data_IF_818124359414
#
_entry.id   IF_818124359414
#
_cell.length_a   1.000
_cell.length_b   1.000
_cell.length_c   1.000
_cell.angle_alpha   90.00
_cell.angle_beta   90.00
_cell.angle_gamma   90.00
#
_symmetry.space_group_name_H-M   'P 1'
#
loop_
_entity.id
_entity.type
_entity.pdbx_description
1 polymer ?
#
# COMPACT_ATOMS: atom_id res chain seq x y z
N UNK A 1 53.25 -12.99 -63.08
CA UNK A 1 52.24 -13.16 -62.82
C UNK A 1 52.33 -12.79 -61.13
N UNK A 2 50.81 -12.25 -60.88
CA UNK A 2 50.38 -11.89 -59.80
C UNK A 2 49.55 -13.33 -59.15
N UNK A 3 50.07 -14.04 -57.86
CA UNK A 3 49.18 -14.58 -57.38
C UNK A 3 47.79 -13.99 -56.33
N UNK A 4 46.69 -14.14 -57.11
CA UNK A 4 45.47 -12.83 -56.27
C UNK A 4 45.58 -14.21 -54.25
N UNK A 5 45.44 -13.18 -54.00
CA UNK A 5 45.27 -13.74 -52.59
C UNK A 5 43.70 -13.79 -52.58
N UNK A 6 43.61 -15.28 -52.02
CA UNK A 6 41.68 -14.99 -51.38
C UNK A 6 41.81 -15.01 -50.95
N UNK A 7 41.52 -13.30 -50.04
CA UNK A 7 40.59 -13.14 -48.65
C UNK A 7 39.12 -14.03 -48.67
N UNK A 8 39.29 -14.87 -47.84
CA UNK A 8 38.33 -15.46 -47.09
C UNK A 8 37.54 -14.60 -45.95
N UNK A 9 36.44 -13.89 -46.27
CA UNK A 9 35.43 -13.50 -45.78
C UNK A 9 35.01 -14.26 -44.60
N UNK A 10 35.03 -14.79 -43.79
CA UNK A 10 34.56 -15.60 -42.80
C UNK A 10 33.48 -14.72 -41.95
N UNK A 11 32.50 -15.01 -42.53
CA UNK A 11 31.15 -14.16 -41.71
C UNK A 11 30.54 -15.01 -40.46
N UNK A 12 31.03 -13.89 -39.36
CA UNK A 12 30.82 -14.44 -38.23
C UNK A 12 29.30 -14.91 -38.07
N UNK A 13 28.94 -16.28 -37.89
CA UNK A 13 27.71 -16.81 -37.57
C UNK A 13 27.68 -16.54 -36.14
N UNK A 14 26.91 -15.70 -35.93
CA UNK A 14 25.93 -14.73 -34.74
C UNK A 14 25.70 -16.00 -33.67
N UNK A 15 25.76 -16.64 -32.74
CA UNK A 15 25.09 -17.84 -31.75
C UNK A 15 23.57 -16.70 -31.20
N UNK A 16 22.69 -17.06 -31.78
CA UNK A 16 21.65 -16.26 -31.22
C UNK A 16 21.00 -16.83 -30.03
N UNK A 17 21.45 -18.39 -29.36
CA UNK A 17 21.04 -18.89 -28.67
C UNK A 17 21.70 -18.57 -27.43
N UNK A 18 23.08 -17.76 -26.94
CA UNK A 18 23.68 -17.39 -26.35
C UNK A 18 22.83 -16.13 -25.83
N UNK A 19 22.45 -15.58 -26.85
CA UNK A 19 21.99 -14.17 -26.62
C UNK A 19 20.38 -14.27 -26.18
N UNK A 20 19.94 -15.22 -26.66
CA UNK A 20 18.52 -15.79 -25.99
C UNK A 20 18.73 -15.64 -24.70
N UNK A 21 19.34 -16.60 -24.38
CA UNK A 21 19.49 -17.55 -23.04
C UNK A 21 20.03 -16.01 -22.12
N UNK A 22 20.78 -15.08 -22.56
CA UNK A 22 21.49 -13.99 -21.52
C UNK A 22 20.05 -12.93 -21.63
N UNK A 23 18.96 -12.69 -22.58
CA UNK A 23 17.64 -12.03 -22.42
C UNK A 23 17.19 -12.40 -21.23
N UNK A 24 16.85 -13.95 -20.92
CA UNK A 24 16.00 -14.72 -20.23
C UNK A 24 16.63 -14.32 -18.99
N UNK A 25 17.29 -14.43 -18.60
CA UNK A 25 18.28 -14.22 -17.30
C UNK A 25 17.92 -12.74 -16.94
N UNK A 26 17.90 -11.60 -17.92
CA UNK A 26 17.78 -10.59 -17.25
C UNK A 26 16.30 -10.21 -17.21
N UNK A 27 15.65 -10.66 -17.82
CA UNK A 27 13.91 -10.90 -17.62
C UNK A 27 13.52 -11.62 -16.27
N UNK A 28 14.47 -12.32 -15.91
CA UNK A 28 14.19 -12.90 -14.63
C UNK A 28 14.72 -11.89 -13.38
N UNK A 29 15.88 -11.28 -13.62
CA UNK A 29 16.10 -10.27 -13.04
C UNK A 29 15.40 -9.08 -12.49
N UNK A 30 14.94 -8.79 -13.87
CA UNK A 30 13.84 -7.51 -13.49
C UNK A 30 12.68 -8.19 -12.68
N UNK A 31 11.93 -9.41 -13.39
CA UNK A 31 10.97 -9.65 -12.10
C UNK A 31 11.07 -9.36 -11.22
N UNK A 32 11.97 -9.88 -10.67
CA UNK A 32 12.38 -10.40 -9.14
C UNK A 32 12.45 -8.74 -8.59
N UNK A 33 13.02 -8.33 -9.23
CA UNK A 33 13.60 -6.48 -8.84
C UNK A 33 11.79 -6.61 -8.37
N UNK A 34 11.02 -6.07 -9.52
CA UNK A 34 9.62 -5.79 -9.69
C UNK A 34 9.11 -6.53 -8.20
N UNK A 35 9.07 -7.96 -7.81
CA UNK A 35 8.94 -8.86 -6.71
C UNK A 35 8.97 -7.85 -5.28
N UNK A 36 10.39 -7.71 -5.58
CA UNK A 36 10.72 -7.11 -4.32
C UNK A 36 10.07 -5.65 -3.89
N UNK A 37 9.88 -4.60 -5.26
CA UNK A 37 9.11 -3.43 -4.83
C UNK A 37 7.68 -3.66 -4.52
N UNK A 38 6.98 -4.92 -5.25
CA UNK A 38 5.53 -5.00 -4.92
C UNK A 38 5.06 -5.55 -3.52
N UNK A 39 6.01 -6.26 -2.97
CA UNK A 39 6.06 -6.73 -1.39
C UNK A 39 6.13 -5.96 0.00
N UNK A 40 6.94 -4.64 -0.77
CA UNK A 40 6.58 -3.34 -0.01
C UNK A 40 5.55 -2.50 -0.18
N UNK A 41 4.56 -2.25 -1.34
CA UNK A 41 3.50 -1.63 -0.83
C UNK A 41 2.57 -1.32 -0.21
N UNK A 42 1.47 -0.92 0.08
CA UNK A 42 0.59 -0.63 0.85
C UNK A 42 -0.18 -1.27 1.00
N UNK A 43 -0.80 -1.77 -0.08
CA UNK A 43 -2.04 -2.52 -0.44
C UNK A 43 -1.52 -4.16 -0.35
N UNK A 44 -0.54 -4.33 -0.72
CA UNK A 44 0.71 -6.34 -0.61
C UNK A 44 0.74 -6.31 1.13
N UNK A 45 0.91 -5.24 2.01
CA UNK A 45 1.04 -5.62 3.34
C UNK A 45 -0.32 -5.40 4.15
N UNK A 46 -1.48 -5.09 3.71
CA UNK A 46 -3.02 -5.21 3.59
C UNK A 46 -3.52 -6.94 3.02
N UNK A 47 -2.67 -7.20 2.24
CA UNK A 47 -3.27 -8.98 1.75
C UNK A 47 -2.42 -9.36 2.97
N UNK A 48 -1.11 -9.41 3.50
CA UNK A 48 -0.03 -9.57 4.14
C UNK A 48 -0.74 -9.96 5.38
N UNK A 49 -1.83 -8.84 5.72
CA UNK A 49 -2.22 -8.95 6.85
C UNK A 49 -3.31 -9.40 7.29
N UNK A 50 -4.14 -9.63 6.15
CA UNK A 50 -5.15 -10.61 5.61
C UNK A 50 -5.42 -11.94 5.79
N UNK A 51 -4.02 -12.32 5.35
CA UNK A 51 -4.18 -13.82 4.72
C UNK A 51 -3.40 -14.20 6.33
N UNK A 52 -2.91 -13.24 7.59
CA UNK A 52 -2.36 -13.97 8.67
C UNK A 52 -3.46 -14.53 9.46
N UNK A 53 -3.02 -14.96 10.70
CA UNK A 53 -4.46 -15.46 11.84
C UNK A 53 -4.14 -14.28 12.49
N UNK A 54 -4.89 -13.30 12.47
CA UNK A 54 -5.92 -12.11 12.80
C UNK A 54 -6.23 -12.68 14.44
N UNK A 55 -5.74 -11.81 15.19
CA UNK A 55 -5.97 -11.54 17.13
C UNK A 55 -6.90 -10.98 17.50
N UNK A 56 -6.72 -9.62 16.43
CA UNK A 56 -7.26 -8.59 17.02
C UNK A 56 -7.36 -7.30 15.92
N UNK A 57 -8.77 -6.57 15.92
CA UNK A 57 -8.19 -5.53 15.16
C UNK A 57 -8.59 -4.02 15.94
N UNK A 58 -8.37 -2.95 15.94
CA UNK A 58 -8.84 -2.23 16.32
C UNK A 58 -8.38 -0.64 15.90
N UNK A 59 -9.07 0.42 16.28
CA UNK A 59 -9.05 1.56 15.46
C UNK A 59 -10.35 2.79 15.63
N UNK A 60 -10.21 3.69 14.48
CA UNK A 60 -11.19 4.74 15.08
C UNK A 60 -11.64 5.18 13.13
N UNK A 61 -12.71 5.50 13.17
CA UNK A 61 -13.21 6.23 12.10
C UNK A 61 -13.51 7.76 12.09
N UNK A 62 -12.67 7.85 11.33
CA UNK A 62 -13.08 10.34 11.87
C UNK A 62 -13.34 10.75 10.42
N UNK A 63 -13.68 12.01 10.73
CA UNK A 63 -13.98 12.77 9.22
C UNK A 63 -12.77 13.85 9.46
N UNK A 64 -12.03 14.30 8.57
CA UNK A 64 -10.76 14.61 8.68
C UNK A 64 -10.92 15.88 7.13
N UNK A 65 -10.78 17.65 7.39
CA UNK A 65 -11.25 18.66 6.32
C UNK A 65 -9.86 18.45 5.15
N UNK A 66 -8.48 18.40 6.37
CA UNK A 66 -7.57 18.66 5.49
C UNK A 66 -6.09 17.71 6.55
N UNK A 67 -5.87 16.66 4.94
CA UNK A 67 -4.92 15.75 5.50
C UNK A 67 -3.28 15.98 5.46
N UNK A 68 -2.55 15.89 6.37
CA UNK A 68 -0.96 16.10 6.79
C UNK A 68 -0.32 14.65 7.52
N UNK A 69 -0.02 13.79 6.67
CA UNK A 69 0.56 12.51 7.13
C UNK A 69 2.00 12.44 6.95
N UNK A 70 2.52 14.33 7.16
CA UNK A 70 3.65 14.01 8.11
C UNK A 70 4.16 13.92 9.29
N UNK A 71 5.37 13.34 9.31
CA UNK A 71 5.42 13.30 10.74
C UNK A 71 6.50 14.67 11.28
N UNK A 72 6.43 15.04 12.00
CA UNK A 72 6.68 16.25 12.65
C UNK A 72 8.18 15.35 13.97
N UNK A 73 9.07 16.11 13.93
CA UNK A 73 9.97 15.31 14.98
C UNK A 73 10.77 16.65 15.59
N UNK A 74 10.40 17.26 16.73
CA UNK A 74 11.42 17.96 17.52
C UNK A 74 11.88 17.49 19.08
N UNK A 75 13.31 17.89 18.83
CA UNK A 75 14.04 17.93 20.33
C UNK A 75 13.69 15.79 20.43
N UNK A 76 13.92 15.17 19.10
CA UNK A 76 13.71 13.73 19.45
C UNK A 76 12.54 13.17 19.43
N UNK A 77 11.53 14.18 19.83
CA UNK A 77 10.08 13.17 20.09
C UNK A 77 9.45 13.85 18.79
N UNK A 78 8.64 12.19 18.22
CA UNK A 78 7.79 12.37 17.12
C UNK A 78 6.45 12.67 17.21
N UNK A 79 6.14 13.47 16.36
CA UNK A 79 4.50 13.87 16.71
C UNK A 79 3.79 13.23 15.66
N UNK A 80 2.61 12.57 15.25
CA UNK A 80 2.37 11.88 14.25
C UNK A 80 1.12 12.98 13.75
N UNK A 81 0.52 12.75 12.61
CA UNK A 81 0.10 13.71 11.46
C UNK A 81 -1.01 14.69 12.20
N UNK A 82 -0.58 15.31 11.57
CA UNK A 82 -1.27 17.10 12.20
C UNK A 82 -2.70 17.17 11.02
N UNK A 83 -3.63 16.22 11.26
CA UNK A 83 -4.94 16.52 10.55
C UNK A 83 -5.89 17.96 11.08
N UNK A 84 -6.10 18.21 10.25
CA UNK A 84 -7.41 19.75 10.69
C UNK A 84 -8.82 18.92 10.31
N UNK A 85 -9.51 19.62 11.38
CA UNK A 85 -10.91 19.10 11.81
C UNK A 85 -11.09 18.03 12.21
N UNK A 86 -10.47 16.89 12.57
CA UNK A 86 -10.97 15.60 13.17
C UNK A 86 -12.30 16.07 14.28
N UNK A 87 -13.23 14.97 13.38
CA UNK A 87 -13.94 14.55 14.27
C UNK A 87 -14.40 13.32 14.41
N UNK A 88 -14.08 12.75 15.59
CA UNK A 88 -14.04 10.80 15.63
C UNK A 88 -15.49 10.40 15.51
N UNK A 89 -16.12 9.83 14.08
CA UNK A 89 -17.44 8.95 14.55
C UNK A 89 -17.42 8.08 15.15
N UNK A 90 -16.68 6.73 15.45
CA UNK A 90 -16.55 5.57 15.76
C UNK A 90 -14.82 5.23 15.97
N UNK A 91 -15.50 4.07 17.48
CA UNK A 91 -13.82 3.58 17.69
C UNK A 91 -14.41 2.21 17.41
N UNK A 92 -13.50 1.69 16.74
CA UNK A 92 -13.93 -0.09 16.44
C UNK A 92 -12.96 -1.25 17.10
N UNK A 93 -13.55 -1.85 17.70
CA UNK A 93 -12.92 -3.04 18.06
C UNK A 93 -13.25 -4.71 17.36
N UNK A 94 -12.82 -5.53 18.27
CA UNK A 94 -13.30 -6.97 18.44
C UNK A 94 -14.51 -7.43 17.53
N UNK A 95 -15.35 -6.58 18.33
CA UNK A 95 -16.78 -6.45 17.52
C UNK A 95 -16.86 -6.04 16.10
N UNK A 96 -16.67 -5.41 15.55
CA UNK A 96 -16.27 -4.54 14.46
C UNK A 96 -15.17 -5.33 13.46
N UNK A 97 -14.68 -6.71 13.95
CA UNK A 97 -13.69 -6.71 13.26
C UNK A 97 -13.95 -7.65 11.93
N UNK A 98 -14.85 -7.92 11.93
CA UNK A 98 -15.37 -9.27 10.17
C UNK A 98 -15.54 -8.23 9.17
N UNK A 99 -16.62 -6.22 9.87
CA UNK A 99 -16.96 -5.46 8.91
C UNK A 99 -15.61 -4.45 8.66
N UNK A 100 -14.76 -4.70 9.02
CA UNK A 100 -13.33 -3.62 8.93
C UNK A 100 -12.57 -5.36 7.88
N UNK A 101 -12.17 -6.10 8.40
CA UNK A 101 -11.71 -6.76 7.20
C UNK A 101 -12.13 -7.07 5.97
N UNK A 102 -13.90 -6.77 6.11
CA UNK A 102 -14.55 -6.81 4.48
C UNK A 102 -14.07 -5.43 3.90
N UNK A 103 -13.89 -4.62 4.81
CA UNK A 103 -13.75 -2.74 3.98
C UNK A 103 -11.82 -2.95 3.16
N UNK A 104 -11.53 -3.68 4.14
CA UNK A 104 -9.67 -3.83 3.57
C UNK A 104 -9.60 -5.02 2.44
N UNK A 105 -10.19 -6.21 2.46
CA UNK A 105 -10.40 -7.01 1.77
C UNK A 105 -11.55 -6.29 0.01
N UNK A 106 -12.46 -5.48 0.15
CA UNK A 106 -12.71 -4.32 -0.43
C UNK A 106 -11.85 -3.56 -1.17
N UNK A 107 -11.07 -2.87 -0.03
CA UNK A 107 -9.88 -1.82 -0.73
C UNK A 107 -8.85 -2.52 -1.71
N UNK A 108 -8.67 -3.92 -1.29
CA UNK A 108 -7.77 -4.85 -2.51
C UNK A 108 -8.31 -5.11 -3.94
N UNK A 109 -9.39 -5.05 -4.05
CA UNK A 109 -10.47 -4.79 -5.33
C UNK A 109 -10.59 -3.78 -5.89
N UNK A 110 -9.69 -2.74 -5.31
CA UNK A 110 -9.95 -1.47 -6.00
C UNK A 110 -9.03 -1.09 -6.97
N UNK A 111 -9.15 -0.20 -8.20
CA UNK A 111 -8.38 -0.31 -9.18
C UNK A 111 -7.40 1.52 -8.70
N UNK A 112 -5.92 1.04 -9.34
CA UNK A 112 -5.15 2.08 -9.10
C UNK A 112 -5.31 3.03 -10.30
N UNK A 113 -4.86 4.45 -9.99
CA UNK A 113 -5.48 5.57 -10.60
C UNK A 113 -4.46 6.65 -11.07
N UNK A 114 -3.84 7.12 -9.95
CA UNK A 114 -2.61 8.12 -10.18
C UNK A 114 -2.09 8.33 -9.01
N UNK A 115 -0.97 8.52 -8.62
CA UNK A 115 0.09 8.92 -7.60
C UNK A 115 0.46 10.53 -7.84
N UNK A 116 -0.10 10.61 -6.29
CA UNK A 116 -0.28 12.47 -6.08
C UNK A 116 0.82 12.79 -4.65
N UNK A 117 1.52 13.95 -4.40
CA UNK A 117 2.16 14.50 -3.50
C UNK A 117 1.38 14.43 -2.15
N UNK A 118 0.47 14.57 -2.24
CA UNK A 118 -0.47 14.73 -0.86
C UNK A 118 -1.82 15.03 -1.69
N UNK A 119 -3.28 14.33 -1.06
CA UNK A 119 -4.39 14.48 -1.14
C UNK A 119 -4.89 16.36 -1.14
N UNK A 120 -5.53 16.43 -2.12
CA UNK A 120 -6.60 18.17 -2.18
C UNK A 120 -7.05 18.28 -0.68
N UNK A 121 -7.44 19.78 0.31
CA UNK A 121 -8.02 19.88 1.09
C UNK A 121 -9.45 19.92 0.06
N UNK A 122 -11.02 19.51 1.30
CA UNK A 122 -11.97 19.25 0.70
C UNK A 122 -12.65 19.66 1.90
N UNK A 123 -13.63 20.54 1.08
CA UNK A 123 -14.50 21.15 2.35
C UNK A 123 -15.57 20.27 3.17
N UNK A 124 -16.37 18.73 2.41
CA UNK A 124 -16.94 17.78 2.91
C UNK A 124 -16.14 16.80 3.70
N UNK A 125 -14.54 16.94 3.40
CA UNK A 125 -13.47 16.24 4.13
C UNK A 125 -13.61 14.64 4.15
N UNK A 126 -12.76 13.90 4.71
CA UNK A 126 -12.62 12.59 4.20
C UNK A 126 -12.91 12.18 5.41
N UNK A 127 -13.11 10.52 5.37
CA UNK A 127 -13.48 9.44 6.21
C UNK A 127 -11.74 9.04 6.41
N UNK A 128 -11.54 9.36 7.79
CA UNK A 128 -9.72 8.91 8.06
C UNK A 128 -9.96 7.28 8.91
N UNK A 129 -9.67 6.25 8.39
CA UNK A 129 -9.65 5.16 8.65
C UNK A 129 -8.25 5.13 9.34
N UNK A 130 -7.99 4.78 10.76
CA UNK A 130 -6.87 4.23 11.42
C UNK A 130 -6.97 2.83 11.72
N UNK A 131 -6.08 2.03 11.43
CA UNK A 131 -6.51 0.62 11.38
C UNK A 131 -5.15 -0.29 12.72
N UNK A 132 -5.04 -0.82 13.43
CA UNK A 132 -4.03 -1.66 14.33
C UNK A 132 -4.76 -3.20 14.20
N UNK A 133 -3.81 -3.99 13.26
CA UNK A 133 -4.14 -5.07 13.08
C UNK A 133 -3.51 -6.26 13.61
N UNK A 134 -3.55 -6.86 14.69
CA UNK A 134 -2.79 -7.76 15.19
C UNK A 134 -2.55 -9.10 14.64
N UNK A 135 -1.72 -9.99 14.26
CA UNK A 135 -1.92 -11.05 14.00
C UNK A 135 -0.94 -12.39 14.75
N UNK A 136 -1.31 -13.38 14.17
CA UNK A 136 0.13 -14.31 14.90
C UNK A 136 0.54 -14.97 13.58
N UNK A 137 2.28 -15.04 13.60
CA UNK A 137 3.16 -15.84 12.87
C UNK A 137 3.56 -16.29 13.14
N UNK A 138 3.20 -18.01 13.27
CA UNK A 138 4.51 -19.06 13.28
C UNK A 138 5.07 -18.85 12.88
N UNK A 139 6.75 -19.03 13.66
CA UNK A 139 7.72 -19.41 12.57
C UNK A 139 8.44 -20.37 13.34
N UNK A 140 8.28 -21.36 12.76
CA UNK A 140 8.98 -22.89 13.28
C UNK A 140 7.85 -23.24 14.63
N UNK A 141 8.61 -23.04 15.69
CA UNK A 141 8.21 -23.62 17.04
C UNK A 141 7.83 -22.15 17.91
N UNK A 142 8.27 -21.00 17.48
CA UNK A 142 7.77 -19.34 18.28
C UNK A 142 6.15 -19.16 17.32
N UNK A 143 5.42 -18.46 18.23
CA UNK A 143 4.30 -17.50 18.00
C UNK A 143 5.10 -16.26 18.30
N UNK A 144 4.44 -15.43 17.23
CA UNK A 144 5.40 -13.86 16.93
C UNK A 144 4.36 -13.27 16.58
N UNK A 145 3.75 -12.20 17.19
CA UNK A 145 2.62 -11.25 17.31
C UNK A 145 3.40 -10.52 16.32
N UNK A 146 2.94 -9.84 15.15
CA UNK A 146 3.24 -9.07 14.41
C UNK A 146 1.78 -8.19 14.50
N UNK A 147 2.41 -6.84 14.44
CA UNK A 147 1.52 -5.22 14.21
C UNK A 147 1.29 -4.46 12.73
N UNK A 148 0.17 -4.73 12.61
CA UNK A 148 0.56 -3.66 11.22
C UNK A 148 -0.50 -2.49 11.45
N UNK A 149 0.04 -1.16 11.43
CA UNK A 149 -0.83 -0.14 11.55
C UNK A 149 -0.97 0.78 9.75
N UNK A 150 -2.33 0.75 9.81
CA UNK A 150 -2.71 1.27 8.42
C UNK A 150 -3.99 2.78 8.79
N UNK A 151 -3.35 3.57 7.99
CA UNK A 151 -4.48 4.84 7.99
C UNK A 151 -4.46 5.09 6.23
N UNK A 152 -5.68 5.13 6.02
CA UNK A 152 -6.16 5.39 4.94
C UNK A 152 -7.26 6.64 4.99
N UNK A 153 -7.53 7.38 3.85
CA UNK A 153 -8.24 8.51 3.83
C UNK A 153 -9.40 8.04 2.28
N UNK A 154 -10.40 8.06 2.74
CA UNK A 154 -11.49 7.82 2.00
C UNK A 154 -12.44 9.12 1.72
N UNK A 155 -12.63 10.05 0.06
CA UNK A 155 -12.61 11.07 -0.14
C UNK A 155 -14.16 10.97 -0.42
N UNK A 156 -15.27 11.55 0.07
CA UNK A 156 -16.57 11.32 -0.16
C UNK A 156 -17.01 11.48 -0.86
N UNK A 157 -16.58 12.64 -1.39
CA UNK A 157 -17.16 13.45 -3.46
C UNK A 157 -16.85 12.49 -4.43
N UNK A 158 -15.73 12.18 -4.33
CA UNK A 158 -15.28 11.74 -5.67
C UNK A 158 -15.09 10.13 -5.32
N UNK A 159 -15.54 9.63 -4.44
CA UNK A 159 -15.72 8.25 -4.41
C UNK A 159 -13.95 8.05 -4.21
N UNK A 160 -12.69 7.88 -4.01
CA UNK A 160 -11.72 8.00 -4.03
C UNK A 160 -10.89 7.74 -2.90
N UNK A 161 -10.11 6.37 -2.61
CA UNK A 161 -9.21 6.50 -1.14
C UNK A 161 -7.59 6.57 -1.75
N UNK A 162 -7.09 7.56 -0.81
CA UNK A 162 -6.03 7.73 -0.57
C UNK A 162 -5.20 6.76 0.56
N UNK A 163 -4.39 6.15 0.19
CA UNK A 163 -3.32 4.88 0.56
C UNK A 163 -1.82 5.46 0.48
N UNK A 164 -0.98 5.44 1.28
CA UNK A 164 0.46 5.28 1.17
C UNK A 164 0.85 4.67 0.05
N UNK A 165 1.54 5.06 -0.83
CA UNK A 165 2.13 4.31 -1.94
C UNK A 165 2.92 3.38 -1.24
N UNK A 166 3.66 3.07 -0.71
CA UNK A 166 4.75 2.24 0.27
C UNK A 166 4.55 1.85 1.84
N UNK A 167 4.26 0.79 2.64
CA UNK A 167 4.17 0.72 3.64
C UNK A 167 5.34 1.32 4.42
N UNK A 168 5.05 2.33 5.45
CA UNK A 168 5.88 2.63 6.88
C UNK A 168 5.44 2.61 7.65
N UNK A 169 5.81 1.59 9.00
CA UNK A 169 5.10 2.04 9.96
C UNK A 169 5.51 3.48 10.43
N UNK A 170 4.68 3.90 11.36
CA UNK A 170 4.69 5.24 11.71
C UNK A 170 6.13 5.82 12.80
N UNK A 171 6.81 4.81 12.70
CA UNK A 171 8.33 5.45 13.11
C UNK A 171 9.15 5.69 12.19
N UNK A 172 9.25 5.17 11.12
CA UNK A 172 9.86 5.72 10.01
C UNK A 172 10.27 6.64 9.16
N UNK A 173 11.84 7.25 9.48
CA UNK A 173 11.77 8.81 8.92
C UNK A 173 11.53 8.66 7.15
N UNK A 174 11.32 7.41 6.63
CA UNK A 174 10.99 7.50 5.35
C UNK A 174 9.57 7.73 4.78
N UNK A 175 8.66 7.91 5.87
CA UNK A 175 7.34 8.06 5.95
C UNK A 175 6.95 8.95 5.33
N UNK A 176 7.93 10.82 5.60
CA UNK A 176 7.54 11.59 4.86
C UNK A 176 7.78 12.18 3.67
N UNK A 177 8.25 11.05 3.05
CA UNK A 177 8.86 11.35 1.82
C UNK A 177 7.71 10.34 0.68
N UNK A 178 6.69 9.68 1.13
CA UNK A 178 5.84 8.83 0.53
C UNK A 178 4.69 10.12 0.03
N UNK A 179 4.57 9.48 -1.38
CA UNK A 179 3.45 9.79 -2.43
C UNK A 179 2.07 9.00 -1.65
N UNK A 180 1.19 9.53 -2.21
CA UNK A 180 -0.15 8.98 -2.13
C UNK A 180 -0.78 8.04 -3.11
N UNK A 181 -1.01 6.75 -2.98
CA UNK A 181 -1.68 5.89 -4.32
C UNK A 181 -2.94 6.33 -3.85
N UNK A 182 -3.56 6.85 -5.21
CA UNK A 182 -5.11 7.03 -5.39
C UNK A 182 -5.87 5.84 -5.79
N UNK A 183 -6.68 5.40 -4.93
CA UNK A 183 -7.51 4.00 -6.07
C UNK A 183 -9.21 4.67 -5.65
N UNK A 184 -9.70 4.30 -6.84
CA UNK A 184 -11.19 4.31 -7.36
C UNK A 184 -11.50 3.03 -6.71
N UNK A 185 -12.89 3.02 -5.61
CA UNK A 185 -13.37 2.25 -5.16
C UNK A 185 -14.54 1.30 -5.18
N UNK A 186 -14.97 0.42 -5.16
CA UNK A 186 -15.95 -0.51 -5.26
C UNK A 186 -17.47 0.22 -4.52
N UNK A 187 -18.57 -0.09 -5.32
CA UNK A 187 -19.31 0.36 -4.30
C UNK A 187 -20.24 -0.34 -3.17
N UNK A 188 -19.74 -1.63 -3.31
CA UNK A 188 -19.19 -2.59 -2.00
C UNK A 188 -18.42 -1.81 -1.49
N UNK A 189 -17.29 -1.27 -1.11
CA UNK A 189 -16.48 -0.62 -0.25
C UNK A 189 -16.72 0.69 0.63
N UNK A 190 -17.94 0.89 -0.68
CA UNK A 190 -18.97 2.58 -0.27
C UNK A 190 -19.92 1.85 0.82
N UNK A 191 -20.20 1.01 0.50
CA UNK A 191 -21.49 0.51 1.16
C UNK A 191 -21.33 0.36 2.69
N UNK A 192 -20.12 -0.19 2.98
CA UNK A 192 -18.95 -0.90 4.30
C UNK A 192 -19.24 0.65 4.99
N UNK A 193 -17.91 1.51 4.22
CA UNK A 193 -17.98 2.50 4.91
C UNK A 193 -19.19 3.62 5.41
N UNK A 194 -20.39 3.59 4.79
CA UNK A 194 -21.66 3.98 5.04
C UNK A 194 -22.29 3.39 6.54
N UNK A 195 -22.24 2.41 6.30
CA UNK A 195 -22.78 1.56 6.95
C UNK A 195 -22.08 1.41 8.78
N UNK A 196 -20.48 2.11 8.13
CA UNK A 196 -19.60 2.08 9.73
C UNK A 196 -19.82 3.56 10.33
N UNK A 197 -20.38 4.44 9.17
CA UNK A 197 -20.74 6.14 10.28
C UNK A 197 -22.13 6.08 10.33
N UNK A 198 -23.28 5.21 9.43
CA UNK A 198 -24.16 5.70 10.42
C UNK A 198 -24.93 4.93 11.78
N UNK A 199 -23.77 4.21 12.87
CA UNK A 199 -23.91 3.00 13.41
C UNK A 199 -25.01 4.40 14.63
N UNK A 200 -25.58 5.08 14.14
CA UNK A 200 -26.20 6.14 15.53
C UNK A 200 -27.79 5.90 15.01
N UNK A 201 -28.02 4.99 15.32
CA UNK A 201 -29.67 4.78 15.43
C UNK A 201 -29.95 3.60 16.50
#
# INVERSE_FOLDING_TARGET
MARKKRMYSRRRRINYKGIFLLLAVIIVLIALLLNIFKKDSYISKIEEALESDIVQILGTLSTVTKIDATIYENDGIKYTNQHEGIKKIKTFDGTDQEKVKLLFKNLLKSQETEIVDNPKDIEEGYYWIEADIISKNKVLFFTKEKEYNFDFYYDIENNRVYVKEKYFDEFNKRYNKTKFQCLSVTDEFKNIIVEMTDTNN
#
